data_IF_694027279267
#
_entry.id   IF_694027279267
#
_cell.length_a   1.000
_cell.length_b   1.000
_cell.length_c   1.000
_cell.angle_alpha   90.00
_cell.angle_beta   90.00
_cell.angle_gamma   90.00
#
_symmetry.space_group_name_H-M   'P 1'
#
loop_
_entity.id
_entity.type
_entity.pdbx_description
1 polymer ?
#
# COMPACT_ATOMS: atom_id res chain seq x y z
N UNK A 1 -2.43 -8.46 10.20
CA UNK A 1 -1.79 -8.17 9.27
C UNK A 1 -2.46 -7.09 8.49
N UNK A 2 -1.50 -6.15 7.57
CA UNK A 2 -2.29 -5.74 6.68
C UNK A 2 -2.77 -6.13 5.81
N UNK A 3 -3.87 -5.95 5.34
CA UNK A 3 -4.90 -7.07 4.28
C UNK A 3 -5.16 -6.16 2.76
N UNK A 4 -5.06 -5.03 2.58
CA UNK A 4 -5.58 -4.46 1.39
C UNK A 4 -3.85 -3.53 0.86
N UNK A 5 -3.14 -2.93 1.52
CA UNK A 5 -2.17 -2.02 1.12
C UNK A 5 -1.25 -1.70 2.43
N UNK A 6 -0.15 -1.07 2.26
CA UNK A 6 0.71 -0.95 3.05
C UNK A 6 1.75 -0.07 2.08
N UNK A 7 2.91 0.65 3.43
CA UNK A 7 3.98 1.71 2.68
C UNK A 7 4.85 1.58 3.96
N UNK A 8 5.70 0.27 3.65
CA UNK A 8 7.06 0.24 4.33
C UNK A 8 8.20 1.29 4.00
N UNK A 9 8.41 1.74 5.04
CA UNK A 9 9.45 2.76 4.97
C UNK A 9 10.64 2.27 5.81
N UNK A 10 12.03 2.72 5.39
CA UNK A 10 13.13 2.23 5.31
C UNK A 10 14.02 2.74 4.90
N UNK A 11 15.77 1.62 5.42
CA UNK A 11 16.75 2.64 4.95
C UNK A 11 17.69 1.57 4.04
N UNK A 12 18.34 1.96 3.02
CA UNK A 12 19.18 0.90 2.63
C UNK A 12 20.79 1.68 3.18
N UNK A 13 21.40 0.63 4.01
CA UNK A 13 23.05 0.93 4.47
C UNK A 13 24.15 0.83 3.80
N UNK A 14 24.83 1.71 4.11
CA UNK A 14 26.03 1.24 2.96
C UNK A 14 26.66 -0.11 2.99
N UNK A 15 26.54 -0.98 3.45
CA UNK A 15 27.06 -2.52 3.79
C UNK A 15 25.82 -2.96 3.16
N UNK A 16 24.86 -2.96 2.89
CA UNK A 16 23.62 -3.27 1.99
C UNK A 16 22.94 -4.01 2.70
N UNK A 17 22.60 -3.45 3.85
CA UNK A 17 21.30 -3.98 4.85
C UNK A 17 20.20 -3.19 4.61
N UNK A 18 19.17 -3.85 4.41
CA UNK A 18 17.84 -2.96 4.59
C UNK A 18 17.47 -3.02 5.98
N UNK A 19 17.12 -1.95 6.24
CA UNK A 19 16.31 -1.66 7.98
C UNK A 19 15.22 -0.97 7.58
N UNK A 20 14.04 -1.73 7.73
CA UNK A 20 12.88 -1.57 8.27
C UNK A 20 12.16 -0.35 9.48
N UNK A 21 12.16 0.87 8.97
CA UNK A 21 11.68 1.43 10.25
C UNK A 21 10.07 1.45 10.87
N UNK A 22 9.45 1.71 9.52
CA UNK A 22 7.76 2.18 10.16
C UNK A 22 6.87 1.33 8.90
N UNK A 23 6.09 0.61 9.26
CA UNK A 23 5.13 0.00 8.88
C UNK A 23 4.01 0.53 8.53
N UNK A 24 3.01 1.26 7.48
CA UNK A 24 1.67 2.23 7.50
C UNK A 24 1.21 1.76 6.97
N UNK A 25 -0.60 1.94 7.97
CA UNK A 25 -1.37 1.25 7.12
C UNK A 25 -2.06 1.94 6.28
N UNK A 26 -1.39 2.90 5.94
CA UNK A 26 -1.90 3.92 5.19
C UNK A 26 -1.20 4.89 4.19
N UNK A 27 -1.19 5.57 2.92
CA UNK A 27 -0.77 6.22 2.77
C UNK A 27 -1.03 7.43 2.65
N UNK A 28 -0.17 9.22 2.03
CA UNK A 28 -0.81 9.92 1.28
C UNK A 28 -1.56 9.77 -0.23
N UNK A 29 -3.05 10.30 -0.19
CA UNK A 29 -3.42 9.94 -1.16
C UNK A 29 -3.73 11.33 -2.35
N UNK A 30 -2.80 12.28 -1.79
CA UNK A 30 -2.00 13.24 -3.25
C UNK A 30 -1.68 12.29 -4.28
N UNK A 31 -2.19 12.94 -5.70
CA UNK A 31 -1.51 12.56 -6.71
C UNK A 31 -0.11 12.77 -6.45
N UNK A 32 0.92 13.86 -6.04
CA UNK A 32 2.20 13.83 -5.72
C UNK A 32 2.64 12.95 -4.95
N UNK A 33 1.97 11.87 -3.97
CA UNK A 33 2.13 11.12 -2.68
C UNK A 33 3.37 10.17 -3.47
N UNK A 34 4.27 9.62 -2.66
CA UNK A 34 4.90 8.48 -2.98
C UNK A 34 4.33 7.13 -3.38
N UNK A 35 3.09 6.96 -2.69
CA UNK A 35 2.00 6.24 -3.21
C UNK A 35 2.04 6.37 -4.87
N UNK A 36 1.88 7.28 -4.66
CA UNK A 36 1.18 7.15 -6.71
C UNK A 36 2.44 7.46 -7.65
N UNK A 37 3.62 7.45 -6.88
CA UNK A 37 4.78 7.74 -7.42
C UNK A 37 5.44 6.41 -8.06
N UNK A 38 5.32 5.89 -6.64
CA UNK A 38 5.74 4.23 -6.80
C UNK A 38 5.37 3.43 -7.89
N UNK A 39 3.94 3.82 -7.12
CA UNK A 39 3.18 2.61 -8.06
C UNK A 39 2.81 2.97 -10.10
N UNK A 40 3.40 5.09 -10.20
CA UNK A 40 3.75 4.78 -11.51
C UNK A 40 5.00 4.31 -12.01
N UNK A 41 6.35 4.68 -11.08
CA UNK A 41 6.90 3.70 -11.11
C UNK A 41 7.00 2.17 -11.87
N UNK A 42 6.04 1.43 -11.39
CA UNK A 42 5.80 0.09 -11.35
C UNK A 42 4.65 -0.12 -12.66
N UNK A 43 4.79 1.20 -13.05
CA UNK A 43 3.82 1.11 -14.79
C UNK A 43 2.21 1.09 -14.63
N UNK A 44 1.86 1.54 -13.10
CA UNK A 44 -0.01 1.26 -12.62
C UNK A 44 -0.49 2.87 -12.73
N UNK A 45 -1.32 3.42 -13.40
CA UNK A 45 -2.30 4.36 -13.66
C UNK A 45 -3.08 4.47 -12.51
N UNK A 46 -3.49 5.92 -12.19
CA UNK A 46 -4.13 5.91 -10.80
C UNK A 46 -5.25 5.31 -10.65
N UNK A 47 -6.37 5.03 -11.87
CA UNK A 47 -7.36 4.31 -11.70
C UNK A 47 -7.04 2.69 -11.21
N UNK A 48 -6.16 2.21 -12.32
CA UNK A 48 -5.59 0.76 -11.19
C UNK A 48 -5.81 0.86 -9.47
N UNK A 49 -4.46 1.67 -9.49
CA UNK A 49 -4.67 1.26 -7.78
C UNK A 49 -6.03 1.78 -7.18
N UNK A 50 -6.70 2.56 -7.42
CA UNK A 50 -7.96 2.90 -6.57
C UNK A 50 -9.33 1.74 -6.83
N UNK A 51 -9.34 1.18 -8.10
CA UNK A 51 -9.98 0.10 -8.35
C UNK A 51 -9.21 -1.11 -7.77
N UNK A 52 -8.14 -1.37 -7.62
CA UNK A 52 -7.73 -2.93 -6.80
C UNK A 52 -7.93 -2.58 -5.13
N UNK A 53 -7.99 -1.26 -4.67
CA UNK A 53 -8.45 -1.00 -3.59
C UNK A 53 -9.41 -1.27 -2.73
N UNK A 54 -10.33 -0.70 -3.92
CA UNK A 54 -12.31 -1.06 -3.47
C UNK A 54 -12.37 -2.44 -3.91
N UNK A 55 -11.70 -3.75 -4.87
CA UNK A 55 -11.61 -4.86 -5.04
C UNK A 55 -11.42 -5.66 -3.92
N UNK A 56 -10.27 -5.45 -3.21
CA UNK A 56 -9.68 -5.57 -2.42
C UNK A 56 -10.32 -4.99 -1.00
N UNK A 57 -10.91 -4.63 -0.49
CA UNK A 57 -12.04 -4.13 0.62
C UNK A 57 -13.12 -4.74 0.40
N UNK A 58 -14.04 -5.02 -0.99
CA UNK A 58 -15.26 -6.02 -0.84
C UNK A 58 -15.05 -7.42 -0.52
N UNK A 59 -13.62 -8.15 -0.91
CA UNK A 59 -12.58 -9.17 -0.94
C UNK A 59 -12.88 -9.92 0.86
N UNK A 60 -12.20 -8.34 1.49
CA UNK A 60 -11.71 -8.50 2.93
C UNK A 60 -13.56 -8.82 3.32
N UNK A 61 -14.56 -7.69 3.27
CA UNK A 61 -15.73 -7.51 3.93
C UNK A 61 -16.31 -9.17 3.80
N UNK A 62 -16.16 -9.64 2.19
CA UNK A 62 -17.14 -10.77 2.17
C UNK A 62 -16.63 -12.01 3.10
N UNK A 63 -14.99 -11.88 3.57
CA UNK A 63 -14.30 -12.83 4.50
C UNK A 63 -14.99 -12.89 5.96
N UNK A 64 -15.40 -11.59 6.06
CA UNK A 64 -15.65 -11.21 7.27
C UNK A 64 -16.68 -12.23 8.31
N UNK A 65 -16.11 -12.67 9.35
CA UNK A 65 -17.39 -13.75 10.33
C UNK A 65 -17.33 -13.08 11.43
N UNK A 66 -18.85 -12.32 11.76
CA UNK A 66 -19.15 -11.38 12.96
C UNK A 66 -20.21 -10.30 12.59
N UNK A 67 -20.60 -9.65 13.62
CA UNK A 67 -21.97 -8.84 13.29
C UNK A 67 -21.50 -7.84 12.62
N UNK A 68 -20.30 -7.59 11.74
CA UNK A 68 -19.97 -6.34 10.70
C UNK A 68 -19.94 -6.58 9.77
#
# INVERSE_FOLDING_TARGET
>A
GFRSYGRIDGFLTKDGRILITDPNSSSGMAPSSFFFEQAASAGMLPTMIISTLIRNAIRIHQEKKGPL
#
